data_IF_980961713922
#
_entry.id   IF_980961713922
#
_cell.length_a   1.000
_cell.length_b   1.000
_cell.length_c   1.000
_cell.angle_alpha   90.00
_cell.angle_beta   90.00
_cell.angle_gamma   90.00
#
_symmetry.space_group_name_H-M   'P 1'
#
loop_
_entity.id
_entity.type
_entity.pdbx_description
1 polymer ?
#
# COMPACT_ATOMS: atom_id res chain seq x y z
N UNK A 1 -1.13 75.32 50.15
CA UNK A 1 -0.12 74.30 50.74
C UNK A 1 -0.06 72.98 49.65
N UNK A 2 0.29 72.52 48.95
CA UNK A 2 0.59 71.61 47.72
C UNK A 2 1.04 70.27 48.57
N UNK A 3 0.28 69.53 48.33
CA UNK A 3 0.54 67.86 48.45
C UNK A 3 0.70 67.25 47.26
N UNK A 4 1.74 66.28 47.31
CA UNK A 4 2.69 65.39 46.88
C UNK A 4 1.70 63.88 46.59
N UNK A 5 1.10 63.09 45.83
CA UNK A 5 0.40 61.71 46.00
C UNK A 5 1.70 61.45 45.18
N UNK A 6 2.41 60.10 45.50
CA UNK A 6 3.41 59.25 44.87
C UNK A 6 2.59 58.33 44.57
N UNK A 7 2.52 58.25 43.10
CA UNK A 7 1.80 56.91 42.58
C UNK A 7 3.09 55.49 42.65
N UNK A 8 2.95 54.87 43.55
CA UNK A 8 3.92 53.58 42.97
C UNK A 8 3.12 52.40 42.10
N UNK A 9 4.20 52.36 41.30
CA UNK A 9 4.10 51.48 40.08
C UNK A 9 4.46 50.01 40.37
N UNK A 10 3.59 49.18 40.59
CA UNK A 10 3.43 48.04 41.29
C UNK A 10 3.70 47.13 39.72
N UNK A 11 5.23 46.52 39.19
CA UNK A 11 5.55 45.87 38.16
C UNK A 11 5.28 44.27 38.09
N UNK A 12 4.17 43.31 37.78
CA UNK A 12 4.35 41.89 37.81
C UNK A 12 5.11 41.73 37.16
N UNK A 13 6.23 40.96 37.51
CA UNK A 13 6.92 39.99 37.02
C UNK A 13 6.56 39.12 36.58
N UNK A 14 6.60 38.11 35.46
CA UNK A 14 6.07 37.29 34.99
C UNK A 14 7.72 36.10 34.83
N UNK A 15 7.53 35.35 36.15
CA UNK A 15 8.03 33.88 36.47
C UNK A 15 8.02 33.16 34.52
N UNK A 16 8.66 33.09 33.22
CA UNK A 16 8.59 31.77 32.81
C UNK A 16 9.02 31.20 32.86
N UNK A 17 8.20 29.88 33.27
CA UNK A 17 8.35 28.41 33.86
C UNK A 17 9.05 28.44 32.17
N UNK A 18 10.34 27.91 32.09
CA UNK A 18 11.09 26.63 30.55
C UNK A 18 10.68 26.03 31.01
N UNK A 19 9.58 24.97 30.35
CA UNK A 19 10.08 23.55 30.45
C UNK A 19 10.43 23.07 28.71
N UNK A 20 11.45 22.12 29.30
CA UNK A 20 12.69 22.06 28.82
C UNK A 20 11.97 20.78 27.46
N UNK A 21 11.18 21.48 26.56
CA UNK A 21 10.83 20.44 25.61
C UNK A 21 11.26 20.25 24.37
N UNK A 22 11.37 18.99 23.86
CA UNK A 22 12.10 18.77 23.26
C UNK A 22 11.24 18.25 21.70
N UNK A 23 11.39 18.40 20.39
CA UNK A 23 11.12 17.76 19.10
C UNK A 23 12.07 16.91 18.27
N UNK A 24 11.26 15.50 17.94
CA UNK A 24 11.92 14.39 17.64
C UNK A 24 11.54 14.21 16.00
N UNK A 25 12.20 14.56 15.19
CA UNK A 25 12.02 14.03 13.65
C UNK A 25 12.81 12.91 12.89
N UNK A 26 12.67 12.69 12.11
CA UNK A 26 13.28 11.52 11.37
C UNK A 26 14.04 12.41 10.33
N UNK A 27 15.21 11.83 10.56
CA UNK A 27 16.53 12.45 9.93
C UNK A 27 16.43 12.76 8.15
N UNK A 28 15.47 12.16 7.48
CA UNK A 28 15.71 11.93 6.22
C UNK A 28 14.54 12.95 5.58
N UNK A 29 12.86 12.01 6.21
CA UNK A 29 11.88 12.93 5.98
C UNK A 29 11.81 14.06 6.79
N UNK A 30 12.62 14.55 7.67
CA UNK A 30 11.75 15.90 8.49
C UNK A 30 10.76 16.04 8.85
N UNK A 31 10.27 14.72 8.89
CA UNK A 31 8.37 14.77 9.59
C UNK A 31 8.70 14.27 11.01
N UNK A 32 7.86 14.62 12.08
CA UNK A 32 7.55 14.26 13.22
C UNK A 32 7.78 13.13 13.77
N UNK A 33 7.98 12.20 14.76
CA UNK A 33 7.98 11.21 15.27
C UNK A 33 7.16 11.04 16.47
N UNK A 34 6.47 10.81 16.87
CA UNK A 34 5.44 10.35 18.00
C UNK A 34 5.64 9.22 18.34
N UNK A 35 5.57 8.67 19.67
CA UNK A 35 5.60 7.53 20.71
C UNK A 35 6.59 6.63 20.32
N UNK A 36 8.21 8.29 20.93
CA UNK A 36 9.52 7.46 21.14
C UNK A 36 9.12 6.91 22.39
N UNK A 37 9.48 6.10 22.80
CA UNK A 37 10.02 6.11 24.13
C UNK A 37 11.70 6.45 24.53
N UNK A 38 11.70 7.36 25.62
CA UNK A 38 12.63 8.24 26.03
C UNK A 38 12.86 7.46 27.64
N UNK A 39 14.26 7.41 27.88
CA UNK A 39 14.47 6.68 29.19
C UNK A 39 16.17 6.75 29.26
N UNK A 40 16.27 7.03 30.28
CA UNK A 40 17.76 7.27 31.37
C UNK A 40 18.09 5.76 31.16
N UNK A 41 19.72 5.57 31.26
CA UNK A 41 20.27 4.26 31.38
C UNK A 41 19.47 2.79 32.39
N UNK A 42 19.35 3.43 33.48
CA UNK A 42 18.49 2.46 34.30
C UNK A 42 17.37 2.40 34.68
N UNK A 43 16.76 3.08 33.31
CA UNK A 43 14.89 3.39 33.35
C UNK A 43 14.50 3.53 34.72
N UNK A 44 15.07 4.67 35.59
CA UNK A 44 14.06 5.68 36.98
C UNK A 44 13.65 6.50 36.46
N UNK A 45 14.20 7.12 34.95
CA UNK A 45 13.13 8.39 34.49
C UNK A 45 13.06 8.02 33.34
N UNK A 46 11.69 8.11 32.77
CA UNK A 46 10.78 7.74 31.25
C UNK A 46 9.78 8.89 31.20
N UNK A 47 9.61 8.96 29.69
CA UNK A 47 8.84 9.85 28.96
C UNK A 47 8.23 9.08 27.07
N UNK A 48 7.63 9.50 26.95
CA UNK A 48 6.70 9.31 25.68
C UNK A 48 6.43 10.45 24.84
N UNK A 49 6.93 10.52 23.76
CA UNK A 49 6.40 11.09 22.52
C UNK A 49 5.36 11.88 21.82
N UNK A 50 4.78 12.43 22.39
CA UNK A 50 2.84 12.76 21.79
C UNK A 50 3.32 12.50 20.18
N UNK A 51 2.18 12.59 19.78
CA UNK A 51 1.77 12.77 18.27
C UNK A 51 2.33 13.54 17.69
N UNK A 52 2.68 14.54 17.86
CA UNK A 52 3.56 15.56 17.32
C UNK A 52 4.80 15.44 17.47
N UNK A 53 5.23 14.23 18.49
CA UNK A 53 6.91 14.45 18.27
C UNK A 53 7.24 15.00 19.63
N UNK A 54 6.63 15.94 20.53
CA UNK A 54 7.28 16.64 21.37
C UNK A 54 7.69 15.72 22.74
N UNK A 55 8.24 15.97 23.29
CA UNK A 55 8.51 15.52 24.87
C UNK A 55 9.00 16.59 26.18
N UNK A 56 8.80 16.21 27.12
CA UNK A 56 9.70 17.07 28.19
C UNK A 56 10.58 16.41 28.46
N UNK A 57 11.65 16.92 28.61
CA UNK A 57 13.00 16.04 29.30
C UNK A 57 13.37 16.40 30.68
N UNK A 58 12.64 17.94 31.30
CA UNK A 58 13.29 17.93 32.84
C UNK A 58 13.42 17.30 33.54
N UNK A 59 12.73 16.05 33.50
CA UNK A 59 13.11 15.71 34.80
C UNK A 59 14.79 14.79 35.04
N UNK A 60 15.61 14.74 33.18
CA UNK A 60 16.92 14.27 33.18
C UNK A 60 17.75 15.37 33.62
N UNK A 61 19.19 14.24 34.04
CA UNK A 61 19.92 15.49 34.52
C UNK A 61 21.20 15.99 33.20
N UNK A 62 21.50 17.27 33.17
CA UNK A 62 22.26 17.83 32.37
C UNK A 62 23.19 16.84 31.06
N UNK A 63 23.46 15.64 31.98
CA UNK A 63 24.91 15.32 31.84
C UNK A 63 24.80 13.48 31.59
N UNK A 64 23.10 13.37 31.59
CA UNK A 64 22.72 12.01 31.75
C UNK A 64 22.24 11.53 29.99
N UNK A 65 23.25 10.36 29.95
CA UNK A 65 22.42 9.82 28.76
C UNK A 65 21.36 9.64 28.32
N UNK A 66 20.55 9.56 27.35
CA UNK A 66 19.18 9.49 27.38
C UNK A 66 18.43 8.55 26.11
N UNK A 67 18.31 7.40 26.25
CA UNK A 67 18.16 6.69 25.41
C UNK A 67 16.69 6.84 24.60
N UNK A 68 16.71 7.23 23.32
CA UNK A 68 15.62 7.32 22.33
C UNK A 68 15.28 6.06 21.34
N UNK A 69 14.00 5.27 22.09
CA UNK A 69 13.76 4.02 20.87
C UNK A 69 12.53 3.84 20.60
N UNK A 70 12.27 3.74 19.55
CA UNK A 70 11.01 3.34 18.67
C UNK A 70 10.82 2.50 17.38
N UNK A 71 9.84 1.65 17.46
CA UNK A 71 9.38 0.65 16.28
C UNK A 71 10.20 0.52 15.09
N UNK A 72 9.93 1.79 14.47
CA UNK A 72 10.65 2.43 12.82
C UNK A 72 12.20 2.82 12.64
N UNK A 73 12.21 3.36 13.81
CA UNK A 73 14.08 4.17 13.88
C UNK A 73 14.93 3.03 14.84
N UNK A 74 16.37 3.43 14.35
CA UNK A 74 17.34 2.80 15.03
C UNK A 74 17.66 4.00 16.37
N UNK A 75 17.64 3.34 17.24
CA UNK A 75 18.08 3.52 18.85
C UNK A 75 19.08 5.03 18.85
N UNK A 76 18.66 5.79 19.32
CA UNK A 76 19.77 6.84 19.44
C UNK A 76 19.95 7.16 21.05
N UNK A 77 21.29 7.29 21.10
CA UNK A 77 21.82 7.33 22.62
C UNK A 77 22.23 8.98 22.55
N UNK A 78 21.86 9.85 23.32
CA UNK A 78 21.92 11.51 23.30
C UNK A 78 22.07 11.84 24.66
N UNK A 79 23.42 12.67 25.15
CA UNK A 79 23.38 13.95 26.34
C UNK A 79 22.74 14.68 26.52
N UNK A 80 21.83 15.18 27.39
CA UNK A 80 21.30 15.97 27.41
C UNK A 80 21.62 17.50 27.10
N UNK A 81 22.60 18.00 27.71
CA UNK A 81 23.50 19.02 27.13
C UNK A 81 23.75 18.87 25.68
N UNK A 82 23.89 18.14 24.89
CA UNK A 82 24.04 17.92 23.76
C UNK A 82 22.57 18.36 22.96
N UNK A 83 21.96 17.96 22.99
CA UNK A 83 20.36 18.35 22.92
C UNK A 83 20.20 19.69 23.15
N UNK A 84 19.94 20.23 24.05
CA UNK A 84 20.01 21.51 24.48
C UNK A 84 20.96 22.28 24.07
N UNK A 85 21.71 21.99 23.56
CA UNK A 85 23.28 23.26 22.44
C UNK A 85 22.32 23.04 21.12
N UNK A 86 21.45 21.79 21.15
CA UNK A 86 21.64 21.76 19.16
C UNK A 86 19.96 22.08 19.04
N UNK A 87 19.40 23.03 20.27
CA UNK A 87 17.86 23.48 19.56
C UNK A 87 17.40 22.76 20.27
N UNK A 88 17.14 21.82 21.45
CA UNK A 88 16.30 20.79 21.21
C UNK A 88 15.32 20.01 20.52
N UNK A 89 16.33 19.96 19.56
CA UNK A 89 15.55 18.85 18.18
C UNK A 89 16.87 17.61 18.38
N UNK A 90 15.82 16.97 18.11
CA UNK A 90 16.43 14.96 18.20
C UNK A 90 15.98 14.77 16.91
N UNK A 91 17.30 14.19 16.36
CA UNK A 91 17.07 13.59 14.95
C UNK A 91 16.80 11.74 14.80
N UNK A 92 16.18 11.35 14.56
CA UNK A 92 16.47 9.47 14.60
C UNK A 92 16.05 8.77 12.96
N UNK A 93 17.51 8.00 12.83
CA UNK A 93 17.53 7.88 11.79
C UNK A 93 16.60 6.43 11.43
N UNK A 94 15.90 6.59 10.16
CA UNK A 94 14.84 5.58 9.90
C UNK A 94 15.58 4.06 9.86
N UNK A 95 14.95 3.09 10.10
CA UNK A 95 15.85 1.68 10.55
C UNK A 95 14.79 0.51 9.40
N UNK A 96 15.58 0.61 8.47
CA UNK A 96 15.24 -0.01 7.19
C UNK A 96 15.30 -1.84 7.06
N UNK A 97 15.97 -2.20 8.82
CA UNK A 97 16.21 -3.52 8.62
C UNK A 97 15.62 -4.03 10.03
N UNK A 98 14.39 -3.27 10.78
CA UNK A 98 13.98 -3.65 11.62
C UNK A 98 12.61 -3.90 11.78
N UNK A 99 12.20 -3.37 10.53
CA UNK A 99 10.69 -3.62 10.16
C UNK A 99 10.61 -5.28 9.68
N UNK A 100 10.97 -6.12 10.77
CA UNK A 100 10.36 -7.64 9.91
C UNK A 100 9.12 -7.95 9.27
N UNK A 101 9.74 -8.52 8.31
CA UNK A 101 9.11 -8.57 7.28
C UNK A 101 7.87 -9.60 7.83
N UNK A 102 6.63 -9.67 7.81
CA UNK A 102 5.55 -9.99 9.09
C UNK A 102 4.77 -10.93 7.15
N UNK A 103 4.50 -11.40 6.90
CA UNK A 103 3.67 -12.16 6.27
C UNK A 103 2.45 -12.78 7.04
N UNK A 104 1.09 -12.56 6.34
CA UNK A 104 -0.39 -13.22 6.39
C UNK A 104 -0.27 -14.50 5.70
N UNK A 105 0.36 -15.78 7.09
CA UNK A 105 0.47 -16.77 6.36
C UNK A 105 -0.86 -17.38 6.61
N UNK A 106 -1.05 -18.58 5.87
CA UNK A 106 -2.45 -19.52 4.89
C UNK A 106 -3.22 -19.76 6.71
N UNK A 107 -2.52 -20.04 7.66
CA UNK A 107 -3.13 -20.49 9.04
C UNK A 107 -3.64 -19.55 9.53
N UNK A 108 -4.25 -18.07 8.84
CA UNK A 108 -4.59 -17.24 9.27
C UNK A 108 -3.94 -16.20 10.74
N UNK A 109 -2.96 -16.44 11.08
CA UNK A 109 -1.86 -15.97 11.55
C UNK A 109 -0.64 -15.25 11.50
N UNK A 110 -0.55 -14.23 11.67
CA UNK A 110 0.78 -12.91 11.26
C UNK A 110 2.08 -14.47 11.55
N UNK A 111 3.06 -14.57 10.64
CA UNK A 111 4.50 -15.10 10.43
C UNK A 111 4.96 -14.55 10.29
N UNK A 112 6.64 -14.76 11.00
CA UNK A 112 7.71 -13.87 10.82
C UNK A 112 8.00 -14.45 9.51
N UNK A 113 8.72 -14.10 8.29
CA UNK A 113 8.97 -14.78 6.31
C UNK A 113 10.01 -15.61 6.85
N UNK A 114 10.69 -15.49 8.37
CA UNK A 114 12.21 -16.23 9.11
C UNK A 114 11.67 -17.94 8.86
N UNK A 115 10.56 -17.84 9.84
CA UNK A 115 10.08 -18.70 9.98
C UNK A 115 9.29 -19.74 9.05
N UNK A 116 8.77 -19.09 8.09
CA UNK A 116 7.98 -20.37 6.68
C UNK A 116 9.22 -20.40 5.90
N UNK A 117 9.05 -21.64 5.82
CA UNK A 117 9.96 -22.76 4.97
C UNK A 117 9.90 -22.45 3.47
N UNK A 118 8.84 -21.98 3.12
CA UNK A 118 8.72 -21.56 1.71
C UNK A 118 9.03 -20.03 1.44
N UNK A 119 9.79 -19.90 0.29
CA UNK A 119 9.83 -18.73 0.13
C UNK A 119 8.57 -17.47 -0.73
N UNK A 120 8.41 -16.64 0.15
CA UNK A 120 7.12 -15.83 0.09
C UNK A 120 7.60 -14.39 -0.44
N UNK A 121 7.07 -14.21 -1.35
CA UNK A 121 7.55 -12.47 -1.95
C UNK A 121 5.83 -12.27 -0.94
N UNK A 122 6.78 -10.70 -0.38
CA UNK A 122 5.39 -9.81 -0.43
C UNK A 122 5.25 -8.41 -1.01
N UNK A 123 4.42 -7.89 -1.40
CA UNK A 123 4.23 -6.66 -2.08
C UNK A 123 3.45 -5.93 -1.21
N UNK A 124 3.55 -4.87 -0.66
CA UNK A 124 3.48 -3.67 0.80
C UNK A 124 2.25 -2.70 -0.35
N UNK A 125 1.41 -1.71 0.59
CA UNK A 125 0.59 -0.81 -0.08
C UNK A 125 1.49 0.37 -0.60
N UNK A 126 2.66 0.60 0.17
CA UNK A 126 4.09 1.91 -0.03
C UNK A 126 4.44 1.07 -1.36
N UNK A 127 4.88 -0.23 -1.29
CA UNK A 127 5.31 -0.64 -2.90
C UNK A 127 5.20 -0.75 -4.12
N UNK A 128 3.18 -1.05 -3.95
CA UNK A 128 2.34 -0.85 -4.98
C UNK A 128 2.48 1.09 -5.38
N UNK A 129 1.65 1.62 -4.64
CA UNK A 129 2.01 3.08 -4.72
C UNK A 129 3.28 3.54 -5.31
N UNK A 130 3.88 3.26 -4.67
CA UNK A 130 5.29 3.55 -5.59
C UNK A 130 5.46 2.97 -7.00
N UNK A 131 4.98 1.93 -7.19
CA UNK A 131 5.49 1.24 -8.64
C UNK A 131 4.24 1.57 -9.52
N UNK A 132 3.04 2.27 -9.06
CA UNK A 132 2.03 2.56 -9.58
C UNK A 132 1.54 1.76 -10.95
N UNK A 133 1.45 0.41 -10.73
CA UNK A 133 0.99 -0.21 -11.64
C UNK A 133 -0.50 0.03 -12.45
N UNK A 134 -0.10 -0.28 -13.83
CA UNK A 134 -1.41 -0.15 -14.57
C UNK A 134 -2.69 -0.94 -13.98
N UNK A 135 -1.82 -2.48 -14.06
CA UNK A 135 -2.76 -3.37 -13.71
C UNK A 135 -2.48 -4.37 -12.75
N UNK A 136 -2.76 -5.01 -11.76
CA UNK A 136 -2.42 -6.23 -10.96
C UNK A 136 -1.58 -7.04 -11.87
N UNK A 137 -1.28 -6.96 -12.97
CA UNK A 137 -0.60 -8.13 -13.73
C UNK A 137 0.75 -7.08 -13.74
N UNK A 138 1.12 -6.33 -14.18
CA UNK A 138 2.15 -5.15 -14.34
C UNK A 138 2.91 -5.32 -12.93
N UNK A 139 2.03 -4.98 -11.65
CA UNK A 139 2.50 -5.45 -10.33
C UNK A 139 3.22 -6.30 -10.10
N UNK A 140 2.46 -7.58 -10.56
CA UNK A 140 3.09 -8.61 -10.53
C UNK A 140 4.32 -9.32 -11.09
N UNK A 141 4.53 -8.80 -12.02
CA UNK A 141 5.43 -8.91 -13.30
C UNK A 141 6.64 -8.45 -12.73
N UNK A 142 6.34 -6.60 -12.03
CA UNK A 142 7.70 -6.19 -11.65
C UNK A 142 8.12 -6.75 -10.66
N UNK A 143 7.69 -7.72 -9.89
CA UNK A 143 8.68 -8.47 -9.29
C UNK A 143 9.71 -9.37 -8.89
N UNK A 144 9.94 -9.41 -10.16
CA UNK A 144 10.83 -10.23 -11.19
C UNK A 144 11.02 -11.75 -10.98
N UNK A 145 9.65 -12.27 -10.09
CA UNK A 145 9.40 -13.59 -9.54
C UNK A 145 8.11 -14.35 -10.67
N UNK A 146 7.48 -13.56 -11.04
CA UNK A 146 6.07 -14.08 -12.03
C UNK A 146 6.31 -13.37 -13.04
N UNK A 147 6.31 -14.31 -13.50
CA UNK A 147 5.85 -13.94 -15.24
C UNK A 147 4.30 -13.68 -15.83
N UNK A 148 4.33 -12.60 -16.38
CA UNK A 148 2.93 -12.25 -16.51
C UNK A 148 2.56 -12.91 -18.73
N UNK A 149 1.73 -13.72 -19.32
CA UNK A 149 1.17 -14.29 -20.17
C UNK A 149 0.03 -12.86 -20.80
N UNK A 150 0.26 -12.08 -21.42
CA UNK A 150 -0.37 -10.82 -22.32
C UNK A 150 -0.60 -11.47 -23.31
N UNK A 151 -1.42 -12.01 -23.94
CA UNK A 151 -1.81 -12.70 -25.15
C UNK A 151 -3.05 -11.14 -25.89
N UNK A 152 -3.33 -10.20 -24.93
CA UNK A 152 -3.64 -9.05 -25.44
C UNK A 152 -3.41 -7.92 -24.39
N UNK A 153 -3.95 -6.78 -24.46
CA UNK A 153 -3.41 -5.46 -23.28
C UNK A 153 -4.11 -5.45 -21.84
N UNK A 154 -5.40 -6.30 -21.91
CA UNK A 154 -6.49 -6.94 -21.17
C UNK A 154 -6.38 -8.12 -21.08
N UNK A 155 -5.24 -8.50 -20.93
CA UNK A 155 -4.78 -9.97 -20.50
C UNK A 155 -3.71 -9.93 -19.19
N UNK A 156 -3.74 -11.06 -18.75
CA UNK A 156 -2.63 -10.88 -17.55
C UNK A 156 -2.79 -12.08 -17.31
N UNK A 157 -2.11 -13.41 -17.57
CA UNK A 157 -1.83 -14.73 -16.64
C UNK A 157 -0.60 -14.83 -16.46
N UNK A 158 -1.09 -15.17 -14.95
CA UNK A 158 0.54 -15.62 -14.13
C UNK A 158 1.46 -16.71 -14.81
N UNK A 159 2.25 -17.18 -14.34
CA UNK A 159 3.17 -17.84 -14.66
C UNK A 159 4.06 -18.03 -13.53
N UNK A 160 4.10 -18.71 -12.43
CA UNK A 160 5.60 -19.41 -11.63
C UNK A 160 6.01 -20.08 -11.81
N UNK A 161 7.26 -20.59 -11.68
CA UNK A 161 8.11 -21.62 -12.36
C UNK A 161 7.75 -22.50 -13.09
N UNK A 162 7.05 -22.31 -14.05
CA UNK A 162 6.19 -22.59 -15.54
C UNK A 162 5.40 -23.04 -15.44
N UNK A 163 4.67 -23.14 -13.66
CA UNK A 163 2.85 -23.75 -13.84
C UNK A 163 2.35 -22.02 -13.96
N UNK A 164 1.18 -22.39 -15.00
CA UNK A 164 0.11 -21.80 -15.29
C UNK A 164 -1.30 -21.97 -15.28
N UNK A 165 -2.11 -21.31 -15.30
CA UNK A 165 -3.80 -21.53 -15.06
C UNK A 165 -4.32 -22.07 -14.00
N UNK A 166 -4.52 -23.27 -13.89
CA UNK A 166 -5.16 -24.10 -12.47
C UNK A 166 -4.31 -25.10 -12.07
N UNK A 167 -2.95 -24.11 -11.92
CA UNK A 167 -1.86 -24.33 -11.25
C UNK A 167 -1.36 -23.78 -10.05
N UNK A 168 -1.98 -22.38 -10.31
CA UNK A 168 -1.71 -20.78 -9.39
C UNK A 168 -2.95 -20.46 -9.07
N UNK A 169 -3.02 -20.87 -7.35
CA UNK A 169 -4.39 -20.07 -6.84
C UNK A 169 -4.24 -18.67 -6.62
N UNK A 170 -5.43 -17.88 -7.36
CA UNK A 170 -5.66 -16.34 -7.21
C UNK A 170 -6.78 -16.61 -5.61
N UNK A 171 -6.52 -15.51 -5.19
CA UNK A 171 -7.08 -15.47 -3.79
C UNK A 171 -7.12 -14.24 -3.18
N UNK A 172 -8.48 -13.59 -3.00
CA UNK A 172 -8.47 -12.03 -2.52
C UNK A 172 -9.65 -12.43 -0.73
N UNK A 173 -9.00 -11.87 0.34
CA UNK A 173 -8.84 -11.93 1.68
C UNK A 173 -8.91 -13.99 1.89
N UNK A 174 -8.58 -14.57 1.07
CA UNK A 174 -8.86 -15.94 1.51
C UNK A 174 -9.53 -16.07 0.88
N UNK A 175 -10.85 -15.90 0.16
CA UNK A 175 -11.45 -15.72 -0.98
C UNK A 175 -10.95 -16.53 -2.22
N UNK A 176 -10.93 -17.79 -2.50
CA UNK A 176 -10.88 -18.41 -3.86
C UNK A 176 -11.31 -17.34 -5.09
N UNK A 177 -10.45 -16.90 -6.44
CA UNK A 177 -10.80 -16.62 -7.63
C UNK A 177 -10.47 -17.15 -8.51
N UNK A 178 -9.80 -18.56 -8.54
CA UNK A 178 -10.32 -19.00 -9.75
C UNK A 178 -11.24 -19.58 -10.17
N UNK A 179 -11.75 -20.14 -11.47
CA UNK A 179 -12.76 -20.46 -12.41
C UNK A 179 -12.28 -21.78 -12.33
N UNK A 180 -13.67 -22.78 -12.34
CA UNK A 180 -13.97 -24.12 -12.54
C UNK A 180 -13.29 -24.56 -14.02
N UNK A 181 -12.47 -23.41 -14.78
CA UNK A 181 -12.51 -24.31 -16.24
C UNK A 181 -11.13 -25.12 -16.25
N UNK A 182 -11.05 -26.07 -16.85
CA UNK A 182 -9.98 -26.84 -17.04
C UNK A 182 -9.49 -26.92 -18.58
N UNK A 183 -8.38 -26.30 -18.79
CA UNK A 183 -7.80 -26.43 -20.05
C UNK A 183 -6.28 -25.94 -20.05
N UNK A 184 -5.66 -26.40 -21.19
CA UNK A 184 -3.71 -26.39 -20.76
C UNK A 184 -3.63 -24.43 -21.32
N UNK A 185 -4.81 -23.75 -21.81
CA UNK A 185 -4.37 -22.42 -22.32
C UNK A 185 -4.66 -21.37 -21.02
N UNK A 186 -4.18 -20.25 -21.48
CA UNK A 186 -4.81 -19.20 -20.07
C UNK A 186 -5.77 -19.07 -19.43
N UNK A 187 -5.91 -18.81 -18.48
CA UNK A 187 -7.68 -19.04 -17.95
C UNK A 187 -7.92 -18.40 -16.88
N UNK A 188 -6.83 -17.83 -15.86
CA UNK A 188 -6.47 -17.32 -15.28
C UNK A 188 -6.40 -15.65 -15.41
N UNK A 189 -7.07 -14.38 -14.98
CA UNK A 189 -6.87 -13.55 -15.67
C UNK A 189 -6.74 -12.48 -14.74
N UNK A 190 -5.41 -12.08 -14.16
CA UNK A 190 -5.08 -11.33 -12.34
C UNK A 190 -5.71 -9.54 -12.57
N UNK A 191 -5.72 -9.13 -13.91
CA UNK A 191 -6.35 -8.07 -14.25
C UNK A 191 -7.72 -7.60 -13.66
N UNK A 192 -8.56 -8.29 -12.96
CA UNK A 192 -9.46 -8.99 -12.52
C UNK A 192 -9.71 -8.22 -10.88
N UNK A 193 -8.11 -8.22 -10.67
CA UNK A 193 -7.98 -7.65 -9.06
C UNK A 193 -7.47 -6.22 -9.38
N UNK A 194 -8.08 -5.17 -8.61
CA UNK A 194 -7.69 -3.89 -9.14
C UNK A 194 -6.66 -3.36 -8.31
N UNK A 195 -5.32 -3.03 -8.28
CA UNK A 195 -4.35 -2.91 -7.46
C UNK A 195 -4.86 -1.66 -6.71
N UNK A 196 -5.79 -0.58 -6.47
CA UNK A 196 -5.42 0.45 -5.68
C UNK A 196 -6.91 -0.21 -4.86
N UNK A 197 -7.40 -1.51 -4.98
CA UNK A 197 -8.05 -1.83 -3.83
C UNK A 197 -7.45 -2.71 -2.91
N UNK A 198 -6.06 -3.46 -3.30
CA UNK A 198 -5.10 -4.09 -2.58
C UNK A 198 -4.17 -3.15 -1.31
N UNK A 199 -4.20 -3.65 -0.78
CA UNK A 199 -3.49 -3.32 1.02
C UNK A 199 -1.71 -3.83 0.53
N UNK A 200 -2.16 -5.38 0.27
CA UNK A 200 -0.83 -6.19 0.29
C UNK A 200 -0.89 -7.34 -0.16
N UNK A 201 0.27 -8.17 -1.14
CA UNK A 201 0.24 -8.78 -1.76
C UNK A 201 1.18 -10.10 -1.68
N UNK A 202 0.96 -11.16 -1.26
CA UNK A 202 1.63 -12.44 -0.92
C UNK A 202 1.55 -13.66 -1.95
N UNK A 203 2.63 -13.60 -2.48
CA UNK A 203 3.06 -14.41 -3.30
C UNK A 203 3.83 -15.87 -2.90
N UNK A 204 3.50 -16.57 -2.42
CA UNK A 204 4.18 -18.00 -2.06
C UNK A 204 4.32 -18.72 -3.36
N UNK A 205 5.78 -18.91 -3.59
CA UNK A 205 6.72 -19.44 -4.60
C UNK A 205 6.50 -20.63 -4.20
N UNK A 206 5.71 -21.49 -4.80
CA UNK A 206 5.93 -23.34 -4.46
C UNK A 206 4.75 -23.62 -4.40
N UNK A 207 4.50 -25.44 -4.21
CA UNK A 207 3.60 -25.90 -3.65
C UNK A 207 2.76 -25.24 -1.92
N UNK A 208 1.39 -24.71 -2.22
CA UNK A 208 0.87 -24.61 -1.22
C UNK A 208 -0.40 -25.47 -0.90
N UNK A 209 -0.35 -26.54 -2.06
CA UNK A 209 -1.90 -27.37 -1.69
C UNK A 209 -2.22 -27.68 -0.39
N UNK A 210 -1.05 -28.33 0.44
CA UNK A 210 -1.38 -28.19 2.22
C UNK A 210 -2.69 -27.27 2.45
N UNK A 211 -2.34 -26.19 2.59
CA UNK A 211 -3.24 -24.88 3.39
C UNK A 211 -4.17 -24.50 2.04
N UNK A 212 -3.74 -24.59 0.96
CA UNK A 212 -5.06 -23.86 0.34
C UNK A 212 -5.50 -24.84 -0.78
N UNK A 213 -5.39 -26.36 -0.86
CA UNK A 213 -5.82 -26.93 -1.60
C UNK A 213 -5.55 -26.95 -2.99
N UNK A 214 -6.46 -27.34 -3.80
CA UNK A 214 -6.82 -27.32 -5.26
C UNK A 214 -5.73 -25.81 -5.91
N UNK A 215 -5.13 -26.56 -7.15
CA UNK A 215 -5.09 -25.66 -7.99
C UNK A 215 -3.30 -24.65 -7.03
N UNK A 216 -3.41 -24.84 -5.35
CA UNK A 216 -1.87 -24.18 -5.44
C UNK A 216 -0.75 -24.93 -5.38
N UNK A 217 -0.57 -26.04 -6.77
CA UNK A 217 0.21 -26.92 -6.78
C UNK A 217 1.95 -26.05 -7.24
N UNK A 218 2.00 -24.93 -8.00
CA UNK A 218 2.78 -24.49 -8.78
C UNK A 218 3.16 -22.87 -8.12
N UNK A 219 2.43 -22.24 -7.14
CA UNK A 219 1.85 -20.97 -6.62
C UNK A 219 0.75 -20.81 -5.80
N UNK A 220 0.84 -19.90 -4.85
CA UNK A 220 -0.36 -19.04 -4.46
C UNK A 220 -0.04 -17.46 -4.42
N UNK A 221 -1.02 -16.60 -4.74
CA UNK A 221 -1.47 -15.50 -5.06
C UNK A 221 -2.46 -14.83 -3.93
N UNK A 222 -1.96 -14.72 -2.90
CA UNK A 222 -3.35 -13.78 -1.80
C UNK A 222 -3.08 -12.39 -1.90
N UNK A 223 -3.83 -11.66 -2.35
CA UNK A 223 -4.26 -10.50 -2.58
C UNK A 223 -5.41 -9.69 -0.94
N UNK A 224 -4.85 -8.87 -0.14
CA UNK A 224 -5.28 -8.40 1.01
C UNK A 224 -5.83 -7.33 0.73
N UNK A 225 -7.27 -6.85 0.51
CA UNK A 225 -7.90 -5.68 0.32
C UNK A 225 -7.47 -4.65 1.31
N UNK A 226 -7.55 -3.23 1.18
CA UNK A 226 -7.88 -2.78 2.18
C UNK A 226 -8.48 -2.88 2.96
N UNK A 227 -8.72 -2.23 4.09
CA UNK A 227 -9.61 -2.71 5.45
C UNK A 227 -10.31 -1.45 5.79
N UNK A 228 -11.59 -1.36 6.18
CA UNK A 228 -12.47 -0.13 6.75
C UNK A 228 -11.25 -0.05 8.19
N UNK A 229 -12.03 1.41 8.37
CA UNK A 229 -10.91 1.49 10.14
C UNK A 229 -12.24 2.14 11.04
N UNK A 230 -12.10 1.52 11.89
CA UNK A 230 -13.35 1.97 12.94
C UNK A 230 -13.07 3.16 13.68
N UNK A 231 -13.81 4.04 14.42
CA UNK A 231 -13.40 5.15 15.17
C UNK A 231 -13.60 4.51 16.11
N UNK A 232 -12.77 4.54 17.19
CA UNK A 232 -12.45 4.38 19.00
C UNK A 232 -12.55 5.64 19.61
N UNK A 233 -13.17 6.96 19.18
CA UNK A 233 -13.03 7.94 19.63
C UNK A 233 -14.76 8.22 19.72
N UNK A 234 -15.28 9.23 20.16
CA UNK A 234 -16.87 9.66 19.87
C UNK A 234 -16.90 10.89 19.12
N UNK A 235 -16.57 10.38 17.88
CA UNK A 235 -16.12 11.37 16.31
C UNK A 235 -16.12 10.20 15.63
N UNK A 236 -16.72 10.54 14.44
CA UNK A 236 -16.76 9.59 13.03
C UNK A 236 -15.44 9.59 12.48
N UNK A 237 -14.75 9.21 11.89
CA UNK A 237 -13.41 9.16 11.13
C UNK A 237 -14.09 8.58 9.94
N UNK A 238 -13.24 9.52 8.86
CA UNK A 238 -13.78 10.02 7.45
C UNK A 238 -12.03 9.87 6.76
N UNK A 239 -11.88 9.05 6.05
CA UNK A 239 -10.70 8.80 5.32
C UNK A 239 -10.77 8.85 3.64
N UNK A 240 -10.39 9.92 2.69
CA UNK A 240 -10.64 9.80 1.35
C UNK A 240 -9.07 9.79 0.75
N UNK A 241 -9.23 9.34 -0.55
CA UNK A 241 -7.78 9.00 -1.03
C UNK A 241 -8.05 9.52 -3.07
N UNK A 242 -8.20 10.07 -3.42
CA UNK A 242 -8.12 10.17 -4.72
C UNK A 242 -7.38 9.91 -6.02
N UNK A 243 -7.74 9.49 -6.50
CA UNK A 243 -5.84 9.24 -7.67
C UNK A 243 -5.90 9.50 -9.33
N UNK A 244 -5.50 10.17 -10.27
CA UNK A 244 -5.47 10.26 -11.43
C UNK A 244 -4.13 9.88 -12.04
N UNK A 245 -4.22 8.67 -13.27
CA UNK A 245 -2.95 8.58 -13.98
C UNK A 245 -3.36 8.53 -15.33
N UNK A 246 -2.00 8.76 -16.24
CA UNK A 246 -2.08 9.36 -17.47
C UNK A 246 -0.68 7.92 -17.98
N UNK A 247 -0.97 7.10 -18.90
CA UNK A 247 0.13 6.82 -19.53
C UNK A 247 0.08 6.90 -21.35
N UNK A 248 1.20 7.49 -21.40
CA UNK A 248 1.23 7.92 -23.05
C UNK A 248 1.35 6.78 -24.35
N UNK A 249 1.88 5.49 -23.45
CA UNK A 249 2.28 4.33 -24.37
C UNK A 249 0.89 3.39 -25.09
N UNK A 250 0.04 4.38 -23.87
CA UNK A 250 -1.48 3.37 -24.30
C UNK A 250 -2.72 4.65 -24.38
N UNK A 251 -2.17 5.72 -24.29
CA UNK A 251 -2.97 6.48 -24.03
C UNK A 251 -3.82 6.09 -22.58
N UNK A 252 -3.75 6.09 -21.59
CA UNK A 252 -4.28 5.48 -20.71
C UNK A 252 -4.56 6.09 -19.86
N UNK A 253 -6.22 6.23 -19.05
CA UNK A 253 -6.32 7.34 -18.42
C UNK A 253 -7.14 6.17 -17.40
N UNK A 254 -6.73 6.51 -15.92
CA UNK A 254 -7.31 5.61 -15.26
C UNK A 254 -7.93 6.76 -13.70
N UNK A 255 -8.94 7.09 -13.37
CA UNK A 255 -9.67 7.81 -12.21
C UNK A 255 -9.76 6.61 -11.60
N UNK A 256 -9.32 7.24 -9.53
CA UNK A 256 -9.60 5.99 -8.80
C UNK A 256 -10.33 7.24 -7.60
N UNK A 257 -11.02 6.35 -6.53
CA UNK A 257 -11.78 7.20 -5.57
C UNK A 257 -11.27 5.99 -4.44
N UNK A 258 -11.23 6.76 -3.71
CA UNK A 258 -11.30 5.66 -2.05
C UNK A 258 -11.36 6.36 -1.18
N UNK A 259 -12.97 5.59 -0.32
CA UNK A 259 -13.43 6.25 0.77
C UNK A 259 -13.99 5.59 2.10
N UNK A 260 -12.93 5.65 3.48
CA UNK A 260 -13.03 4.68 4.43
C UNK A 260 -14.43 5.78 5.33
N UNK A 261 -14.98 5.32 6.03
CA UNK A 261 -15.88 5.62 7.09
C UNK A 261 -16.13 4.81 8.25
N UNK A 262 -15.42 5.05 9.37
CA UNK A 262 -15.69 4.81 10.71
C UNK A 262 -16.22 5.05 11.68
N UNK A 263 -17.33 4.24 12.20
CA UNK A 263 -17.87 4.55 13.77
C UNK A 263 -17.04 4.00 14.45
N UNK A 264 -17.88 3.61 15.70
CA UNK A 264 -17.51 2.72 17.29
C UNK A 264 -17.11 0.98 16.59
N UNK A 265 -18.22 0.94 16.26
CA UNK A 265 -18.44 -0.73 15.49
C UNK A 265 -18.92 -1.20 14.32
N UNK A 266 -18.97 0.25 13.81
CA UNK A 266 -19.47 0.04 12.18
C UNK A 266 -18.01 0.53 11.36
N UNK A 267 -17.51 -0.07 10.23
CA UNK A 267 -16.57 0.61 9.24
C UNK A 267 -16.79 0.33 8.07
N UNK A 268 -16.94 1.30 7.30
CA UNK A 268 -17.38 0.85 5.53
C UNK A 268 -16.24 1.41 4.55
N UNK A 269 -15.76 0.88 3.63
CA UNK A 269 -15.14 1.29 2.47
C UNK A 269 -15.05 0.73 1.76
N UNK A 270 -15.47 2.12 0.82
CA UNK A 270 -16.01 1.82 -1.08
C UNK A 270 -14.53 2.10 -1.72
N UNK A 271 -14.33 1.51 -2.47
CA UNK A 271 -13.22 1.79 -3.50
C UNK A 271 -13.80 1.88 -4.98
N UNK A 272 -13.73 2.28 -6.12
CA UNK A 272 -14.11 2.81 -7.41
C UNK A 272 -13.20 3.14 -8.33
N UNK A 273 -12.78 2.78 -9.12
CA UNK A 273 -11.55 3.02 -10.40
C UNK A 273 -12.12 2.62 -11.70
N UNK A 274 -11.73 3.08 -12.38
CA UNK A 274 -12.04 2.81 -13.75
C UNK A 274 -11.25 3.75 -14.88
N UNK A 275 -10.85 2.67 -15.64
CA UNK A 275 -9.71 2.75 -16.48
C UNK A 275 -9.96 2.43 -17.57
N UNK A 276 -9.41 3.53 -18.99
CA UNK A 276 -9.78 3.74 -20.48
C UNK A 276 -8.30 3.24 -21.01
N UNK A 277 -8.39 2.33 -21.43
CA UNK A 277 -6.66 2.04 -22.63
C UNK A 277 -7.03 2.39 -23.93
N UNK A 278 -6.62 3.21 -24.75
CA UNK A 278 -6.43 2.69 -26.29
C UNK A 278 -5.27 2.03 -26.80
N UNK A 279 -5.27 1.64 -27.97
CA UNK A 279 -4.34 0.90 -28.75
C UNK A 279 -3.18 1.16 -28.19
N UNK A 280 -2.23 0.35 -27.73
CA UNK A 280 -0.46 0.27 -27.12
C UNK A 280 -0.15 0.67 -28.67
N UNK A 281 0.61 1.80 -28.21
CA UNK A 281 1.74 1.95 -29.14
C UNK A 281 3.29 2.12 -28.97
N UNK A 282 4.69 0.54 -29.82
CA UNK A 282 5.00 0.54 -29.23
C UNK A 282 6.28 1.75 -29.55
N UNK A 283 7.29 1.14 -29.00
CA UNK A 283 8.20 2.23 -29.03
C UNK A 283 8.50 2.36 -30.51
N UNK A 284 9.35 3.68 -30.86
CA UNK A 284 10.19 4.06 -32.35
C UNK A 284 11.32 3.04 -32.73
N UNK A 285 12.00 2.71 -31.57
CA UNK A 285 13.08 2.80 -31.89
C UNK A 285 13.46 1.11 -31.28
N UNK A 286 12.44 0.44 -32.11
CA UNK A 286 12.50 -1.49 -31.46
C UNK A 286 12.81 -2.45 -32.56
N UNK A 287 12.33 -3.40 -32.51
CA UNK A 287 12.45 -4.44 -33.73
C UNK A 287 11.49 -4.67 -34.53
N UNK A 288 11.65 -4.66 -36.06
CA UNK A 288 10.81 -4.73 -36.98
C UNK A 288 9.76 -5.54 -36.69
N UNK A 289 10.03 -6.82 -36.04
CA UNK A 289 9.04 -7.95 -36.60
C UNK A 289 8.01 -7.50 -35.35
N UNK A 290 7.98 -6.59 -34.49
CA UNK A 290 6.43 -6.33 -33.71
C UNK A 290 5.69 -5.02 -34.63
N UNK A 291 5.86 -4.86 -35.74
CA UNK A 291 5.15 -4.20 -36.37
C UNK A 291 3.55 -4.47 -36.98
N UNK A 292 2.68 -3.91 -36.77
CA UNK A 292 1.53 -4.28 -37.17
C UNK A 292 1.11 -4.05 -38.48
N UNK A 293 1.56 -4.72 -39.79
CA UNK A 293 1.60 -3.89 -40.97
C UNK A 293 -0.05 -3.77 -41.36
N UNK A 294 -0.69 -4.67 -40.71
CA UNK A 294 -2.02 -5.24 -41.17
C UNK A 294 -3.60 -5.61 -39.88
N UNK A 295 -4.51 -5.60 -40.38
CA UNK A 295 -5.08 -5.69 -39.18
C UNK A 295 -6.24 -6.35 -40.20
N UNK A 296 -7.38 -7.33 -39.45
CA UNK A 296 -8.63 -7.46 -39.82
C UNK A 296 -9.75 -6.85 -39.29
N UNK A 297 -10.54 -6.61 -40.08
CA UNK A 297 -11.84 -5.46 -39.66
C UNK A 297 -13.27 -6.68 -40.60
N UNK A 298 -14.30 -6.24 -40.16
CA UNK A 298 -15.32 -7.20 -40.52
C UNK A 298 -16.04 -5.99 -40.79
N UNK A 299 -16.26 -5.92 -42.52
CA UNK A 299 -16.89 -4.83 -43.33
C UNK A 299 -18.07 -5.83 -43.94
N UNK A 300 -19.35 -5.29 -44.09
CA UNK A 300 -20.65 -6.06 -44.81
C UNK A 300 -20.54 -7.55 -44.60
N UNK A 301 -19.88 -7.55 -42.60
CA UNK A 301 -20.43 -8.96 -42.39
C UNK A 301 -19.27 -10.27 -42.92
N UNK A 302 -18.52 -10.25 -43.75
CA UNK A 302 -17.16 -10.34 -44.56
C UNK A 302 -15.68 -9.90 -43.16
N UNK A 303 -14.64 -10.49 -43.35
CA UNK A 303 -13.49 -10.67 -42.74
C UNK A 303 -12.60 -10.30 -43.98
N UNK A 304 -12.08 -8.90 -43.79
CA UNK A 304 -11.41 -8.54 -45.10
C UNK A 304 -10.02 -7.92 -43.95
N UNK A 305 -8.66 -8.03 -44.62
CA UNK A 305 -7.30 -7.74 -44.25
C UNK A 305 -7.07 -6.15 -44.77
N UNK A 306 -6.86 -5.40 -44.02
CA UNK A 306 -6.73 -4.00 -44.34
C UNK A 306 -5.36 -3.53 -43.77
N UNK A 307 -4.44 -2.40 -44.25
CA UNK A 307 -3.41 -2.27 -44.14
C UNK A 307 -3.21 -1.50 -42.82
N UNK A 308 -2.13 -1.11 -42.17
CA UNK A 308 -2.10 -0.31 -40.76
C UNK A 308 -1.13 0.96 -41.25
N UNK A 309 -2.04 2.19 -41.33
CA UNK A 309 -1.23 3.52 -41.52
C UNK A 309 0.19 3.50 -40.70
N UNK A 310 -0.26 3.48 -39.52
CA UNK A 310 0.76 3.53 -38.37
C UNK A 310 1.43 1.97 -37.51
N UNK A 311 2.09 1.14 -38.20
CA UNK A 311 2.24 0.00 -38.01
C UNK A 311 3.00 -0.02 -36.78
N UNK A 312 3.01 0.64 -36.00
CA UNK A 312 3.34 1.11 -34.77
C UNK A 312 2.27 0.88 -33.34
N UNK A 313 1.21 1.30 -33.95
CA UNK A 313 -0.06 1.22 -33.56
C UNK A 313 -0.83 -0.53 -33.18
N UNK A 314 -0.87 -1.10 -31.94
CA UNK A 314 -1.30 -2.38 -32.06
C UNK A 314 -2.65 -2.43 -32.16
N UNK A 315 -3.57 -2.20 -33.28
CA UNK A 315 -5.36 -2.08 -33.04
C UNK A 315 -5.76 -3.34 -33.02
N UNK A 316 -6.73 -2.77 -31.54
CA UNK A 316 -7.44 -3.35 -31.06
C UNK A 316 -7.07 -3.90 -29.65
N UNK A 317 -6.24 -3.48 -29.56
CA UNK A 317 -5.62 -3.39 -27.85
C UNK A 317 -6.33 -3.17 -27.33
N UNK A 318 -6.78 -1.76 -27.40
CA UNK A 318 -7.62 -1.45 -26.21
C UNK A 318 -8.80 -1.73 -25.43
N UNK A 319 -9.07 -1.35 -24.31
CA UNK A 319 -10.27 -1.78 -23.69
C UNK A 319 -10.51 -0.92 -22.48
N UNK A 320 -11.77 -0.83 -22.03
CA UNK A 320 -11.93 -0.12 -20.60
C UNK A 320 -11.92 -1.62 -19.61
N UNK A 321 -11.78 -0.81 -18.45
CA UNK A 321 -12.40 -1.63 -16.97
C UNK A 321 -13.12 -0.77 -15.98
N UNK A 322 -13.59 -1.28 -14.97
CA UNK A 322 -14.41 -0.64 -14.19
C UNK A 322 -13.93 -1.69 -13.01
N UNK A 323 -13.86 -1.40 -12.03
CA UNK A 323 -13.56 -1.99 -10.43
C UNK A 323 -14.44 -1.60 -9.31
N UNK A 324 -14.96 -2.63 -8.31
CA UNK A 324 -15.63 -1.56 -7.42
C UNK A 324 -15.22 -2.67 -6.06
N UNK A 325 -15.13 -2.36 -5.08
CA UNK A 325 -14.85 -3.24 -4.51
C UNK A 325 -15.64 -2.04 -2.85
N UNK A 326 -16.38 -2.68 -2.08
CA UNK A 326 -17.37 -2.41 -1.28
C UNK A 326 -16.63 -3.29 0.33
N UNK A 327 -16.28 -2.96 1.47
CA UNK A 327 -15.65 -3.89 2.67
C UNK A 327 -17.05 -3.00 3.69
N UNK A 328 -17.39 -4.14 4.36
CA UNK A 328 -18.07 -3.60 5.88
C UNK A 328 -17.56 -4.66 7.04
N UNK A 329 -17.27 -3.55 8.35
CA UNK A 329 -16.54 -4.31 9.76
C UNK A 329 -17.67 -3.94 10.35
N UNK A 330 -17.70 -4.83 10.88
CA UNK A 330 -18.79 -4.87 11.95
C UNK A 330 -18.45 -5.64 13.30
N UNK A 331 -18.11 -4.54 14.79
CA UNK A 331 -17.49 -5.30 15.40
C UNK A 331 -19.01 -4.96 16.87
N UNK A 332 -19.90 -6.07 16.94
CA UNK A 332 -20.74 -5.42 18.03
C UNK A 332 -19.81 -5.64 19.61
N UNK A 333 -18.93 -6.24 19.87
CA UNK A 333 -18.01 -6.01 20.97
C UNK A 333 -16.95 -7.08 20.79
N UNK A 334 -15.91 -6.85 21.92
CA UNK A 334 -14.45 -7.19 21.57
C UNK A 334 -14.01 -8.65 21.43
N UNK A 335 -14.41 -9.60 21.33
CA UNK A 335 -15.01 -11.16 20.62
C UNK A 335 -15.50 -11.12 19.77
N UNK A 336 -16.34 -10.68 19.14
CA UNK A 336 -17.07 -10.74 17.63
C UNK A 336 -16.28 -9.95 16.42
N UNK A 337 -15.94 -10.15 15.45
CA UNK A 337 -15.40 -9.53 14.33
C UNK A 337 -16.33 -9.51 13.23
N UNK A 338 -17.14 -9.13 11.95
CA UNK A 338 -17.79 -9.74 10.72
C UNK A 338 -17.24 -8.67 9.92
N UNK A 339 -16.70 -9.27 8.91
CA UNK A 339 -16.10 -8.65 7.97
C UNK A 339 -16.85 -9.32 6.37
N UNK A 340 -17.44 -8.48 5.97
CA UNK A 340 -18.03 -8.45 4.22
C UNK A 340 -16.80 -8.04 3.69
N UNK A 341 -16.79 -8.84 2.16
CA UNK A 341 -16.20 -7.89 0.72
C UNK A 341 -17.14 -8.50 -0.40
N UNK A 342 -17.13 -7.38 -0.84
CA UNK A 342 -17.36 -7.50 -2.21
C UNK A 342 -16.95 -6.97 -3.19
N UNK A 343 -16.72 -7.39 -4.08
CA UNK A 343 -15.78 -7.04 -5.77
C UNK A 343 -15.85 -7.46 -6.43
N UNK A 344 -16.34 -6.33 -7.50
CA UNK A 344 -16.67 -6.23 -9.10
C UNK A 344 -15.67 -5.74 -9.94
N UNK A 345 -15.15 -6.74 -11.03
CA UNK A 345 -14.69 -5.96 -11.64
C UNK A 345 -15.13 -6.80 -13.25
N UNK A 346 -15.10 -5.70 -14.04
CA UNK A 346 -16.24 -5.87 -15.44
C UNK A 346 -15.16 -4.82 -16.58
N UNK A 347 -14.63 -5.64 -17.77
CA UNK A 347 -13.74 -4.95 -18.85
C UNK A 347 -14.66 -4.87 -20.05
N UNK A 348 -14.40 -3.79 -20.38
CA UNK A 348 -15.54 -3.33 -21.30
C UNK A 348 -15.16 -4.68 -22.83
N UNK A 349 -16.21 -4.98 -23.70
CA UNK A 349 -16.18 -5.44 -25.27
C UNK A 349 -14.63 -5.08 -25.48
N UNK A 350 -13.59 -5.96 -25.75
CA UNK A 350 -12.66 -5.89 -26.32
C UNK A 350 -12.31 -7.26 -27.60
N UNK A 351 -11.65 -7.58 -28.49
CA UNK A 351 -11.07 -8.18 -29.76
C UNK A 351 -10.37 -9.42 -28.50
N UNK A 352 -10.51 -10.37 -28.76
CA UNK A 352 -9.64 -11.73 -27.70
C UNK A 352 -9.00 -12.44 -28.77
#
# INVERSE_FOLDING_TARGET
MKSYIIHCFFGLFSLVLCAQEISIYNKTSKESIGGVAIYNVDKTKSVISDLDGKADISDFEENETIIFQHLSHRTALLVKSRILKNGNIVFLSGDSQYLEQVVISASKFEQKQKDVPQKILSLRASDIEFANPQTSADLLQNSGQVFIQKSQLGGGSPIIRGFSTNRLLLSIDGVRMNNAIFRGGNLQNVISIDPFSIQDTEIILGAGSVIYGSDAIGGVMNFYSKKPVLSYKDSVDVRGNASFRYASASAEKTGNVDLSVGFEKWGFRTNISYTDFDNLKMGKNGPTDYLRTEYVERINGEDIIVGNDDPLIQRFTGYGQINFMEKIRYEPNEKLNFNLGLHFSETSEYPR
#
